data_IF_855411347169
#
_entry.id   IF_855411347169
#
_cell.length_a   1.000
_cell.length_b   1.000
_cell.length_c   1.000
_cell.angle_alpha   90.00
_cell.angle_beta   90.00
_cell.angle_gamma   90.00
#
_symmetry.space_group_name_H-M   'P 1'
#
loop_
_entity.id
_entity.type
_entity.pdbx_description
1 polymer ?
#
# COMPACT_ATOMS: atom_id res chain seq x y z
N UNK A 1 -66.87 -24.25 22.71
CA UNK A 1 -66.50 -24.11 21.55
C UNK A 1 -65.22 -25.29 21.25
N UNK A 2 -65.38 -26.45 21.08
CA UNK A 2 -64.71 -27.31 21.03
C UNK A 2 -63.27 -27.57 19.95
N UNK A 3 -62.09 -27.81 20.18
CA UNK A 3 -61.14 -27.63 19.65
C UNK A 3 -61.30 -28.60 18.39
N UNK A 4 -61.03 -27.37 16.85
CA UNK A 4 -60.39 -28.48 16.01
C UNK A 4 -59.72 -29.20 15.74
N UNK A 5 -59.77 -30.36 15.99
CA UNK A 5 -59.13 -31.13 15.40
C UNK A 5 -59.53 -32.12 14.03
N UNK A 6 -58.13 -32.67 13.63
CA UNK A 6 -57.81 -32.85 12.23
C UNK A 6 -57.22 -34.07 12.16
N UNK A 7 -57.65 -35.35 11.22
CA UNK A 7 -57.09 -36.27 10.54
C UNK A 7 -56.04 -36.10 9.36
N UNK A 8 -55.24 -36.52 9.03
CA UNK A 8 -54.06 -36.09 8.25
C UNK A 8 -53.86 -37.77 7.63
N UNK A 9 -54.64 -38.17 6.01
CA UNK A 9 -54.67 -39.48 5.49
C UNK A 9 -53.33 -39.54 3.97
N UNK A 10 -53.18 -40.87 3.63
CA UNK A 10 -52.50 -39.95 2.44
C UNK A 10 -53.17 -40.33 1.39
N UNK A 11 -51.93 -40.61 0.32
CA UNK A 11 -52.99 -40.72 -1.07
C UNK A 11 -53.66 -41.64 -1.07
N UNK A 12 -53.67 -42.81 -0.54
CA UNK A 12 -54.44 -44.58 -0.56
C UNK A 12 -55.50 -44.56 0.51
N UNK A 13 -55.35 -43.04 1.36
CA UNK A 13 -56.70 -42.81 2.31
C UNK A 13 -56.74 -43.64 4.24
N UNK A 14 -55.24 -43.88 4.01
CA UNK A 14 -54.45 -44.44 5.44
C UNK A 14 -54.18 -42.93 6.50
N UNK A 15 -54.89 -43.46 7.34
CA UNK A 15 -54.69 -42.36 8.64
C UNK A 15 -53.25 -42.25 9.21
N UNK A 16 -52.88 -41.41 8.84
CA UNK A 16 -50.84 -41.48 8.92
C UNK A 16 -51.17 -40.71 10.57
N UNK A 17 -52.09 -39.56 11.21
CA UNK A 17 -52.20 -38.68 11.90
C UNK A 17 -53.61 -38.79 12.70
N UNK A 18 -54.11 -38.77 13.54
CA UNK A 18 -55.64 -38.45 14.26
C UNK A 18 -56.08 -37.51 15.36
N UNK A 19 -56.30 -36.62 14.93
CA UNK A 19 -57.21 -35.53 16.35
C UNK A 19 -55.86 -34.33 16.20
N UNK A 20 -55.54 -33.69 15.49
CA UNK A 20 -54.14 -32.82 15.08
C UNK A 20 -54.87 -31.95 15.33
N UNK A 21 -54.19 -30.68 16.42
CA UNK A 21 -55.33 -29.44 16.12
C UNK A 21 -54.44 -28.54 15.25
N UNK A 22 -55.06 -27.56 14.83
CA UNK A 22 -54.23 -26.57 14.23
C UNK A 22 -53.95 -25.58 14.66
N UNK A 23 -53.03 -24.73 13.79
CA UNK A 23 -52.59 -25.33 12.19
C UNK A 23 -51.85 -27.10 12.70
N UNK A 24 -52.31 -27.64 11.20
CA UNK A 24 -50.93 -28.72 11.16
C UNK A 24 -49.81 -28.53 10.70
N UNK A 25 -48.89 -28.77 11.04
CA UNK A 25 -47.52 -28.88 10.56
C UNK A 25 -46.93 -30.17 9.69
N UNK A 26 -47.07 -30.59 8.68
CA UNK A 26 -46.34 -31.94 8.05
C UNK A 26 -45.02 -31.54 7.51
N UNK A 27 -43.94 -32.57 7.88
CA UNK A 27 -43.35 -32.40 7.89
C UNK A 27 -42.54 -33.67 6.66
N UNK A 28 -41.38 -34.00 6.31
CA UNK A 28 -40.56 -34.53 5.44
C UNK A 28 -41.10 -34.81 4.52
N UNK A 29 -41.64 -34.15 3.48
CA UNK A 29 -42.20 -33.36 2.50
C UNK A 29 -40.99 -33.68 1.36
N UNK A 30 -40.69 -34.00 0.09
CA UNK A 30 -40.13 -34.21 -1.07
C UNK A 30 -39.79 -32.80 -1.70
N UNK A 31 -39.15 -31.94 -1.86
CA UNK A 31 -39.27 -30.86 -2.95
C UNK A 31 -39.22 -31.09 -4.39
N UNK A 32 -39.88 -30.14 -5.12
CA UNK A 32 -40.44 -29.93 -6.49
C UNK A 32 -41.72 -31.35 -6.09
N UNK A 33 -42.27 -31.75 -5.34
CA UNK A 33 -43.53 -32.35 -5.33
C UNK A 33 -44.81 -32.28 -5.04
N UNK A 34 -45.60 -32.39 -6.27
CA UNK A 34 -46.88 -31.99 -5.93
C UNK A 34 -47.87 -32.94 -4.99
N UNK A 35 -48.44 -32.47 -3.63
CA UNK A 35 -49.33 -33.24 -3.10
C UNK A 35 -50.72 -32.93 -2.74
N UNK A 36 -51.51 -33.81 -2.92
CA UNK A 36 -52.76 -33.45 -2.79
C UNK A 36 -53.33 -34.07 -1.24
N UNK A 37 -54.44 -32.91 -0.79
CA UNK A 37 -55.10 -33.49 0.59
C UNK A 37 -56.58 -33.39 0.84
N UNK A 38 -57.21 -33.89 2.14
CA UNK A 38 -58.21 -33.39 1.95
C UNK A 38 -58.77 -33.09 3.59
N UNK A 39 -59.67 -32.02 3.93
CA UNK A 39 -59.96 -31.72 4.84
C UNK A 39 -61.07 -32.54 5.15
N UNK A 40 -61.26 -32.80 6.31
CA UNK A 40 -62.58 -33.53 7.36
C UNK A 40 -63.40 -32.74 7.90
N UNK A 41 -64.68 -32.44 7.12
CA UNK A 41 -65.89 -31.84 8.84
C UNK A 41 -66.52 -32.88 9.67
N UNK A 42 -67.13 -32.20 10.68
CA UNK A 42 -68.05 -32.80 11.29
C UNK A 42 -68.68 -31.55 12.06
N UNK A 43 -69.80 -31.73 11.86
CA UNK A 43 -70.75 -32.84 12.72
C UNK A 43 -71.77 -33.04 11.70
N UNK A 44 -72.10 -34.34 11.67
CA UNK A 44 -73.25 -35.28 11.03
C UNK A 44 -73.06 -35.99 10.06
N UNK A 45 -72.03 -34.83 8.84
CA UNK A 45 -71.83 -35.63 7.66
C UNK A 45 -70.43 -35.70 7.47
N UNK A 46 -70.21 -37.01 6.55
CA UNK A 46 -68.97 -37.55 6.14
C UNK A 46 -68.79 -36.81 4.61
N UNK A 47 -68.33 -35.49 4.99
CA UNK A 47 -67.77 -34.44 3.36
C UNK A 47 -66.38 -34.67 3.47
N UNK A 48 -65.75 -35.30 2.72
CA UNK A 48 -64.38 -34.88 2.68
C UNK A 48 -64.31 -33.87 1.49
N UNK A 49 -63.61 -32.92 1.56
CA UNK A 49 -63.34 -31.42 1.13
C UNK A 49 -61.51 -31.57 0.56
N UNK A 50 -61.92 -31.74 -0.68
CA UNK A 50 -60.73 -31.64 -1.36
C UNK A 50 -59.69 -30.38 -1.04
N UNK A 51 -58.43 -30.48 -0.29
CA UNK A 51 -57.72 -29.18 -0.50
C UNK A 51 -56.86 -29.64 -1.69
N UNK A 52 -56.59 -27.77 -2.47
CA UNK A 52 -55.96 -27.69 -3.20
C UNK A 52 -54.35 -28.28 -3.14
N UNK A 53 -54.19 -28.56 -4.34
CA UNK A 53 -52.95 -29.42 -4.26
C UNK A 53 -51.76 -28.50 -4.65
N UNK A 54 -50.73 -28.28 -3.37
CA UNK A 54 -49.73 -27.56 -3.67
C UNK A 54 -48.70 -28.45 -3.92
N UNK A 55 -47.63 -27.85 -4.58
CA UNK A 55 -46.22 -28.36 -4.86
C UNK A 55 -45.03 -27.93 -3.83
N UNK A 56 -44.53 -28.72 -3.60
CA UNK A 56 -43.34 -28.09 -2.65
C UNK A 56 -42.34 -27.36 -3.20
N UNK A 57 -41.67 -26.45 -3.07
CA UNK A 57 -40.65 -25.71 -3.52
C UNK A 57 -39.49 -26.29 -4.00
N UNK A 58 -38.92 -26.42 -4.92
CA UNK A 58 -37.52 -27.21 -5.22
C UNK A 58 -36.35 -26.80 -4.73
N UNK A 59 -35.76 -27.87 -4.09
CA UNK A 59 -34.96 -27.90 -3.40
C UNK A 59 -34.04 -26.24 -3.75
N UNK A 60 -33.73 -26.23 -2.98
CA UNK A 60 -32.37 -24.82 -3.19
C UNK A 60 -31.34 -25.83 -2.97
N UNK A 61 -30.30 -25.01 -4.07
CA UNK A 61 -29.37 -25.76 -4.19
C UNK A 61 -28.54 -24.81 -3.02
N UNK A 62 -27.42 -26.11 -2.19
CA UNK A 62 -27.02 -25.65 -0.90
C UNK A 62 -25.76 -24.88 -1.46
N UNK A 63 -25.70 -22.96 -1.19
CA UNK A 63 -24.45 -22.62 -1.36
C UNK A 63 -23.21 -22.45 -1.06
N UNK A 64 -22.56 -22.91 -2.21
CA UNK A 64 -20.69 -23.21 -2.00
C UNK A 64 -20.53 -22.43 -1.17
N UNK A 65 -18.74 -22.69 -1.17
CA UNK A 65 -17.73 -22.02 -0.33
C UNK A 65 -17.78 -21.10 -1.66
N UNK A 66 -17.18 -19.77 -1.31
CA UNK A 66 -16.69 -18.99 -2.52
C UNK A 66 -15.29 -19.38 -3.12
N UNK A 67 -15.29 -19.06 -4.60
CA UNK A 67 -14.09 -18.88 -4.90
C UNK A 67 -12.94 -18.26 -4.64
N UNK A 68 -11.65 -18.27 -4.82
CA UNK A 68 -10.29 -17.96 -4.57
C UNK A 68 -10.00 -16.22 -5.12
N UNK A 69 -10.16 -15.67 -4.06
CA UNK A 69 -10.15 -13.97 -4.76
C UNK A 69 -8.66 -13.85 -5.37
N UNK A 70 -8.55 -12.76 -5.90
CA UNK A 70 -7.18 -12.19 -6.24
C UNK A 70 -7.13 -11.11 -5.90
N UNK A 71 -5.59 -10.67 -5.76
CA UNK A 71 -4.91 -9.67 -4.88
C UNK A 71 -3.72 -9.24 -5.51
N UNK A 72 -3.62 -8.08 -5.61
CA UNK A 72 -2.71 -7.07 -6.12
C UNK A 72 -2.09 -6.53 -4.80
N UNK A 73 -0.71 -6.06 -4.72
CA UNK A 73 -0.12 -4.98 -3.55
C UNK A 73 1.21 -3.93 -4.09
N UNK A 74 1.00 -3.04 -3.36
CA UNK A 74 1.74 -2.12 -4.35
C UNK A 74 2.48 -1.27 -2.68
N UNK A 75 3.65 -0.70 -2.58
CA UNK A 75 4.52 -0.52 -1.52
C UNK A 75 4.12 0.86 -1.06
N UNK A 76 3.82 0.95 0.17
CA UNK A 76 3.86 2.53 0.69
C UNK A 76 4.68 3.00 1.86
N UNK A 77 4.72 3.60 2.50
CA UNK A 77 5.60 4.51 3.51
C UNK A 77 4.94 3.86 4.91
N UNK A 78 6.24 2.70 5.30
CA UNK A 78 5.64 2.17 6.48
C UNK A 78 4.36 0.68 6.08
N UNK A 79 3.96 0.59 4.54
CA UNK A 79 2.47 0.16 4.39
C UNK A 79 2.67 -0.48 3.45
N UNK A 80 1.74 -1.65 3.15
CA UNK A 80 0.96 -1.67 1.67
C UNK A 80 0.13 -1.75 1.51
N UNK A 81 -0.39 -0.97 0.59
CA UNK A 81 -1.69 -0.89 -0.39
C UNK A 81 -2.27 -2.16 -1.54
N UNK A 82 -3.43 -2.59 -0.70
CA UNK A 82 -3.77 -4.16 -1.90
C UNK A 82 -5.14 -3.18 -2.37
N UNK A 83 -5.29 -4.54 -3.45
CA UNK A 83 -6.80 -3.89 -4.20
C UNK A 83 -7.14 -5.81 -4.57
N UNK A 84 -8.04 -5.98 -3.71
CA UNK A 84 -9.20 -7.49 -4.17
C UNK A 84 -9.58 -7.56 -5.31
N UNK A 85 -9.89 -8.57 -5.90
CA UNK A 85 -10.58 -8.58 -7.16
C UNK A 85 -11.62 -10.15 -6.67
N UNK A 86 -12.88 -9.86 -7.08
CA UNK A 86 -13.28 -10.86 -6.73
C UNK A 86 -14.39 -11.31 -7.77
N UNK A 87 -14.25 -12.02 -9.09
CA UNK A 87 -15.26 -12.04 -10.49
C UNK A 87 -16.47 -12.81 -10.14
N UNK A 88 -16.80 -13.56 -8.80
CA UNK A 88 -18.00 -14.32 -8.50
C UNK A 88 -18.69 -13.44 -7.01
N UNK A 89 -18.09 -12.48 -6.17
CA UNK A 89 -18.55 -12.02 -5.50
C UNK A 89 -20.17 -11.69 -5.01
N UNK A 90 -20.56 -11.48 -5.73
CA UNK A 90 -21.95 -11.49 -6.03
C UNK A 90 -23.52 -12.62 -6.38
N UNK A 91 -22.50 -13.64 -6.81
CA UNK A 91 -23.35 -15.44 -7.03
C UNK A 91 -23.07 -15.69 -5.95
N UNK A 92 -22.27 -15.69 -5.33
CA UNK A 92 -21.39 -16.19 -3.68
C UNK A 92 -21.89 -16.19 -2.61
N UNK A 93 -22.53 -14.69 -2.28
CA UNK A 93 -23.11 -13.91 -1.21
C UNK A 93 -21.68 -13.71 -0.52
N UNK A 94 -20.61 -13.22 -0.87
CA UNK A 94 -19.65 -12.62 -0.28
C UNK A 94 -19.85 -12.10 0.73
N UNK A 95 -19.20 -11.95 2.15
CA UNK A 95 -19.88 -11.19 2.99
C UNK A 95 -18.91 -10.86 3.77
N UNK A 96 -17.53 -11.06 3.54
CA UNK A 96 -16.27 -10.44 4.10
C UNK A 96 -14.80 -11.20 3.05
N UNK A 97 -13.66 -10.29 3.62
CA UNK A 97 -12.62 -10.53 2.84
C UNK A 97 -11.92 -10.46 4.31
N UNK A 98 -10.58 -11.23 4.20
CA UNK A 98 -9.36 -11.56 4.75
C UNK A 98 -8.10 -11.12 4.04
N UNK A 99 -7.41 -10.13 4.33
CA UNK A 99 -5.66 -10.00 3.84
C UNK A 99 -5.18 -10.54 5.14
N UNK A 100 -4.39 -12.04 4.65
CA UNK A 100 -2.99 -12.42 5.28
C UNK A 100 -1.80 -11.98 5.05
N UNK A 101 -1.28 -11.31 5.94
CA UNK A 101 0.25 -10.90 5.62
C UNK A 101 1.29 -11.25 6.71
N UNK A 102 2.14 -11.54 6.13
CA UNK A 102 3.32 -11.82 7.01
C UNK A 102 5.01 -11.24 6.34
N UNK A 103 6.32 -10.87 7.31
CA UNK A 103 7.22 -10.67 6.79
C UNK A 103 8.00 -12.36 6.11
N UNK A 104 8.78 -11.86 5.06
CA UNK A 104 9.26 -12.60 3.67
C UNK A 104 10.06 -13.56 4.87
N UNK A 105 9.78 -15.00 4.88
CA UNK A 105 10.89 -15.62 5.92
C UNK A 105 10.46 -16.16 7.11
N UNK A 106 9.02 -15.39 7.37
CA UNK A 106 7.92 -15.23 9.03
C UNK A 106 7.19 -17.11 8.57
N UNK A 107 7.18 -17.60 9.76
CA UNK A 107 6.17 -18.55 10.29
C UNK A 107 4.89 -18.46 10.71
N UNK A 108 4.46 -16.84 11.04
CA UNK A 108 2.94 -16.69 11.22
C UNK A 108 2.24 -15.64 10.74
N UNK A 109 1.34 -15.68 9.74
CA UNK A 109 0.48 -15.22 9.20
C UNK A 109 -0.59 -14.37 9.95
N UNK A 110 -0.10 -12.34 9.95
CA UNK A 110 -1.08 -11.83 10.46
C UNK A 110 -1.90 -11.23 9.67
N UNK A 111 -3.08 -10.80 10.60
CA UNK A 111 -4.94 -11.01 9.08
C UNK A 111 -5.56 -9.44 9.27
N UNK A 112 -5.80 -8.97 8.54
CA UNK A 112 -6.35 -7.87 8.47
C UNK A 112 -7.89 -8.23 7.64
N UNK A 113 -8.92 -8.36 8.33
CA UNK A 113 -9.66 -8.20 8.36
C UNK A 113 -11.11 -7.17 7.76
N UNK A 114 -11.81 -7.77 6.34
CA UNK A 114 -12.55 -6.61 5.74
C UNK A 114 -14.03 -7.19 5.70
N UNK A 115 -14.98 -6.48 6.55
CA UNK A 115 -16.10 -6.79 6.94
C UNK A 115 -17.23 -6.03 6.28
N UNK A 116 -16.75 -5.31 5.66
CA UNK A 116 -17.81 -4.64 4.28
C UNK A 116 -16.87 -4.80 3.40
N UNK A 117 -18.04 -6.22 1.91
CA UNK A 117 -17.73 -7.13 0.91
C UNK A 117 -17.21 -5.83 -0.29
N UNK A 118 -17.93 -4.72 -0.18
CA UNK A 118 -17.63 -3.89 -1.03
C UNK A 118 -16.39 -2.84 -0.93
N UNK A 119 -15.38 -3.15 -0.23
CA UNK A 119 -14.47 -2.29 0.15
C UNK A 119 -13.47 -3.42 -0.37
N UNK A 120 -13.00 -3.44 -1.72
CA UNK A 120 -11.88 -4.44 -2.59
C UNK A 120 -10.34 -3.80 -2.18
N UNK A 121 -10.24 -2.21 -1.38
CA UNK A 121 -9.10 -1.97 -1.68
C UNK A 121 -8.32 -1.06 0.01
N UNK A 122 -7.24 -1.20 0.04
CA UNK A 122 -7.48 -0.61 1.53
C UNK A 122 -5.94 -0.73 2.02
N UNK A 123 -5.33 -0.71 3.16
CA UNK A 123 -3.46 -0.60 3.13
C UNK A 123 -3.81 -0.61 4.78
N UNK A 124 -2.50 -1.91 4.37
CA UNK A 124 -1.63 -2.38 5.94
C UNK A 124 -1.02 -2.12 6.39
N UNK A 125 -0.63 -1.02 7.71
CA UNK A 125 -0.05 -0.27 8.04
C UNK A 125 0.79 -0.44 9.22
N UNK A 126 2.36 -0.41 9.68
CA UNK A 126 2.95 -0.61 10.34
C UNK A 126 3.92 -1.51 9.52
N UNK A 127 4.07 -1.37 9.13
CA UNK A 127 5.37 -2.58 8.26
C UNK A 127 6.23 -1.77 8.50
N UNK A 128 7.73 -2.57 8.15
CA UNK A 128 8.97 -2.40 8.10
C UNK A 128 9.20 -1.67 6.90
N UNK A 129 10.21 -0.35 6.36
CA UNK A 129 10.27 -0.15 5.36
C UNK A 129 12.02 -1.00 5.21
N UNK A 130 11.97 -0.99 3.74
CA UNK A 130 12.98 -2.25 3.08
C UNK A 130 13.18 -3.76 3.49
N UNK A 131 11.70 -3.97 4.22
CA UNK A 131 11.93 -5.30 4.39
C UNK A 131 10.52 -5.95 3.67
N UNK A 132 10.68 -6.99 2.91
CA UNK A 132 9.66 -7.91 2.24
C UNK A 132 8.61 -8.33 2.67
N UNK A 133 7.36 -8.37 2.82
CA UNK A 133 6.05 -8.91 3.10
C UNK A 133 5.42 -9.55 2.35
N UNK A 134 4.98 -11.11 2.56
CA UNK A 134 4.19 -12.05 1.64
C UNK A 134 2.43 -11.59 2.24
N UNK A 135 1.53 -11.26 0.63
CA UNK A 135 0.17 -11.13 1.17
C UNK A 135 -0.55 -12.38 0.39
N UNK A 136 -1.71 -12.35 1.25
CA UNK A 136 -2.87 -13.29 0.00
C UNK A 136 -4.34 -13.17 0.76
N UNK A 137 -5.31 -13.14 0.00
CA UNK A 137 -6.67 -13.05 0.02
C UNK A 137 -7.29 -13.70 0.74
N UNK A 138 -8.69 -13.88 1.38
CA UNK A 138 -9.37 -15.14 1.47
C UNK A 138 -10.81 -14.56 1.26
N UNK A 139 -11.90 -14.97 0.63
CA UNK A 139 -13.19 -14.52 1.12
C UNK A 139 -13.87 -15.36 1.40
N UNK A 140 -15.45 -15.08 2.17
CA UNK A 140 -15.89 -15.58 3.52
C UNK A 140 -17.35 -15.22 3.04
N UNK A 141 -18.22 -16.61 2.76
CA UNK A 141 -19.70 -16.45 2.93
C UNK A 141 -20.10 -17.22 3.93
N UNK A 142 -21.20 -17.38 4.23
CA UNK A 142 -22.12 -17.89 4.81
C UNK A 142 -22.08 -19.33 5.15
N UNK A 143 -21.26 -20.35 4.18
CA UNK A 143 -20.68 -21.74 4.12
C UNK A 143 -19.28 -21.37 4.78
N UNK A 144 -18.79 -20.78 4.63
CA UNK A 144 -17.37 -20.26 5.42
C UNK A 144 -16.51 -19.94 3.82
N UNK A 145 -15.00 -20.22 4.58
CA UNK A 145 -13.92 -19.38 3.66
C UNK A 145 -13.20 -20.30 2.37
N UNK A 146 -13.12 -19.79 1.56
CA UNK A 146 -12.80 -19.67 0.19
C UNK A 146 -10.91 -20.53 0.20
N UNK A 147 -10.67 -21.04 -1.21
CA UNK A 147 -9.28 -21.19 -0.72
C UNK A 147 -8.55 -19.89 -0.51
N UNK A 148 -7.32 -19.65 -0.17
CA UNK A 148 -6.33 -18.83 -0.51
C UNK A 148 -6.24 -18.29 -1.64
N UNK A 149 -5.64 -17.17 -1.93
CA UNK A 149 -5.34 -16.51 -3.12
C UNK A 149 -3.83 -17.45 -3.49
N UNK A 150 -3.36 -16.59 -4.54
CA UNK A 150 -1.73 -16.48 -4.64
C UNK A 150 -1.18 -15.79 -4.03
N UNK A 151 -0.08 -16.13 -3.76
CA UNK A 151 0.81 -15.24 -2.26
C UNK A 151 1.72 -14.04 -3.63
N UNK A 152 1.25 -12.65 -3.41
CA UNK A 152 2.20 -11.72 -3.83
C UNK A 152 2.81 -11.23 -2.51
N UNK A 153 4.03 -10.14 -3.01
CA UNK A 153 4.57 -9.51 -2.50
C UNK A 153 4.93 -8.07 -2.70
N UNK A 154 5.58 -7.22 -1.64
CA UNK A 154 5.41 -6.15 -1.54
C UNK A 154 6.84 -5.56 -0.21
N UNK A 155 7.73 -4.28 -0.79
CA UNK A 155 8.52 -4.09 0.01
C UNK A 155 8.27 -2.54 0.30
N UNK A 156 7.49 -2.28 1.04
CA UNK A 156 8.03 -0.83 1.65
C UNK A 156 8.83 -0.37 1.98
N UNK A 157 8.73 0.95 1.13
CA UNK A 157 9.81 2.05 0.86
C UNK A 157 9.35 3.18 1.52
N UNK A 158 10.86 4.18 2.22
CA UNK A 158 10.78 5.14 2.93
C UNK A 158 10.45 6.29 2.13
N UNK A 159 9.61 7.47 2.15
CA UNK A 159 9.71 8.22 1.19
C UNK A 159 11.03 8.87 0.56
N UNK A 160 11.52 9.47 -0.14
CA UNK A 160 12.50 10.28 -0.63
C UNK A 160 12.44 11.26 0.24
N UNK A 161 13.76 11.31 0.92
CA UNK A 161 14.02 12.93 1.88
C UNK A 161 14.91 13.73 1.03
N UNK A 162 14.92 14.93 1.70
CA UNK A 162 16.15 16.09 0.63
C UNK A 162 17.39 15.40 1.20
N UNK A 163 18.20 15.72 -0.15
CA UNK A 163 19.35 15.36 0.98
C UNK A 163 20.39 15.92 2.01
N UNK A 164 21.32 15.36 2.08
CA UNK A 164 22.07 16.08 3.49
C UNK A 164 23.19 17.04 3.33
N UNK A 165 23.24 17.93 3.91
CA UNK A 165 24.16 18.99 3.60
C UNK A 165 25.53 18.52 2.93
N UNK A 166 25.79 19.10 1.64
CA UNK A 166 26.93 18.67 1.54
C UNK A 166 27.99 19.34 2.60
N UNK A 167 29.86 18.74 1.90
CA UNK A 167 30.90 19.38 3.07
C UNK A 167 31.60 20.19 1.51
N UNK A 168 31.97 21.46 1.88
CA UNK A 168 32.97 22.17 0.82
C UNK A 168 34.21 22.84 1.10
N UNK A 169 35.31 22.56 0.00
CA UNK A 169 36.43 22.84 0.78
C UNK A 169 36.94 23.99 -0.58
N UNK A 170 37.59 25.11 -0.60
CA UNK A 170 37.99 25.88 -1.59
C UNK A 170 39.23 26.18 -1.52
N UNK A 171 40.06 26.39 -2.14
CA UNK A 171 41.37 27.37 -2.30
C UNK A 171 41.46 28.41 -3.41
N UNK A 172 42.00 29.71 -2.73
CA UNK A 172 42.10 30.56 -3.40
C UNK A 172 43.47 30.60 -4.86
N UNK A 173 43.04 31.25 -5.76
CA UNK A 173 43.90 31.02 -7.05
C UNK A 173 44.13 32.50 -7.32
N UNK A 174 44.62 32.70 -8.35
CA UNK A 174 45.03 34.12 -8.86
C UNK A 174 43.66 34.27 -9.96
N UNK A 175 42.38 35.37 -9.49
CA UNK A 175 41.17 35.86 -9.32
C UNK A 175 40.38 34.35 -9.65
N UNK A 176 40.25 33.99 -8.95
CA UNK A 176 39.79 32.53 -9.35
C UNK A 176 39.83 31.78 -7.54
N UNK A 177 38.94 30.73 -7.29
CA UNK A 177 38.79 29.84 -6.18
C UNK A 177 38.82 28.14 -7.00
N UNK A 178 39.31 27.68 -6.42
CA UNK A 178 38.81 26.04 -7.08
C UNK A 178 38.29 25.87 -5.54
N UNK A 179 36.99 24.98 -5.88
CA UNK A 179 36.48 24.00 -4.85
C UNK A 179 36.59 22.56 -5.30
N UNK A 180 36.46 22.04 -4.20
CA UNK A 180 36.19 20.26 -4.20
C UNK A 180 34.93 19.87 -3.09
N UNK A 181 33.46 19.41 -3.56
CA UNK A 181 32.69 19.19 -2.56
C UNK A 181 32.88 17.78 -2.52
N UNK A 182 32.40 17.43 -1.07
CA UNK A 182 32.54 15.89 -0.83
C UNK A 182 30.95 15.49 -0.04
N UNK A 183 30.00 15.08 -0.94
CA UNK A 183 28.82 14.32 -0.22
C UNK A 183 29.33 12.51 -0.17
N UNK A 184 28.98 11.98 0.86
CA UNK A 184 29.08 10.59 0.63
C UNK A 184 27.59 9.64 0.77
N UNK A 185 26.31 10.54 0.51
CA UNK A 185 25.49 9.67 0.01
C UNK A 185 24.58 10.72 -1.36
N UNK A 186 25.64 11.02 -2.61
CA UNK A 186 25.06 11.35 -3.28
C UNK A 186 24.19 10.11 -4.55
N UNK A 187 24.11 8.41 -4.25
CA UNK A 187 23.95 7.98 -5.19
C UNK A 187 22.63 7.22 -4.11
N UNK A 188 22.80 7.35 -2.67
CA UNK A 188 21.94 6.82 -1.79
C UNK A 188 20.74 7.98 -1.65
N UNK A 189 20.75 8.99 -1.58
CA UNK A 189 19.83 9.99 -1.60
C UNK A 189 19.19 10.82 -2.93
N UNK A 190 19.71 9.91 -4.14
CA UNK A 190 19.25 10.18 -5.70
C UNK A 190 19.49 11.65 -5.95
N UNK A 191 20.81 12.23 -5.20
CA UNK A 191 21.21 13.69 -5.83
C UNK A 191 21.47 13.61 -7.65
N UNK A 192 20.76 14.66 -7.94
CA UNK A 192 20.68 14.88 -9.04
C UNK A 192 21.33 16.26 -9.82
N UNK A 193 21.72 16.81 -8.64
CA UNK A 193 22.82 17.84 -9.00
C UNK A 193 23.21 18.54 -7.67
N UNK A 194 24.24 19.47 -7.59
CA UNK A 194 24.91 20.27 -6.46
C UNK A 194 24.90 21.61 -7.22
N UNK A 195 24.57 22.72 -6.51
CA UNK A 195 24.98 24.29 -6.27
C UNK A 195 26.20 24.60 -5.51
N UNK A 196 26.84 24.89 -6.09
CA UNK A 196 28.52 26.08 -5.57
C UNK A 196 28.08 27.60 -5.53
N UNK A 197 27.49 28.14 -4.09
CA UNK A 197 26.77 29.35 -3.87
C UNK A 197 28.21 30.30 -3.81
N UNK A 198 28.40 31.75 -3.82
CA UNK A 198 29.51 32.61 -3.80
C UNK A 198 28.98 34.02 -3.51
N UNK A 199 29.81 35.05 -2.60
CA UNK A 199 29.49 35.97 -2.62
C UNK A 199 30.97 37.02 -1.89
N UNK A 200 30.87 38.24 -2.32
CA UNK A 200 32.07 38.78 -1.56
C UNK A 200 31.64 38.95 -0.25
N UNK A 201 32.64 39.20 0.69
CA UNK A 201 32.40 39.12 2.14
C UNK A 201 31.22 40.24 2.37
N UNK A 202 30.38 40.46 3.57
CA UNK A 202 29.45 41.29 3.53
C UNK A 202 28.26 41.69 2.37
N UNK A 203 28.56 41.02 1.24
CA UNK A 203 28.06 41.16 0.16
C UNK A 203 26.29 40.69 0.19
N UNK A 204 24.88 41.26 0.05
CA UNK A 204 24.16 40.59 -0.04
C UNK A 204 23.35 39.91 -0.93
N UNK A 205 23.76 39.62 -1.74
CA UNK A 205 23.43 38.44 -3.48
C UNK A 205 24.81 37.59 -3.13
N UNK A 206 23.96 35.63 -3.21
CA UNK A 206 24.75 35.13 -3.51
C UNK A 206 24.37 34.78 -5.01
N UNK A 207 26.04 34.22 -5.79
CA UNK A 207 26.10 33.98 -7.42
C UNK A 207 25.40 32.21 -7.04
N UNK A 208 25.41 32.13 -8.06
CA UNK A 208 24.80 30.42 -8.41
C UNK A 208 25.74 29.60 -8.85
N UNK A 209 26.82 28.80 -8.85
CA UNK A 209 27.21 28.03 -9.64
C UNK A 209 26.71 26.34 -9.74
N UNK A 210 25.58 26.31 -10.75
CA UNK A 210 25.28 25.03 -10.72
C UNK A 210 26.15 23.60 -11.46
N UNK A 211 26.31 22.69 -10.74
CA UNK A 211 26.71 21.42 -10.86
C UNK A 211 25.67 20.45 -11.28
N UNK A 212 25.35 20.83 -12.75
CA UNK A 212 24.59 19.34 -13.39
C UNK A 212 24.56 18.36 -13.26
N UNK A 213 26.06 17.51 -13.00
CA UNK A 213 26.73 15.96 -12.83
C UNK A 213 26.56 16.08 -11.51
N UNK A 214 26.31 15.63 -10.90
CA UNK A 214 26.76 15.55 -8.83
C UNK A 214 27.90 14.41 -8.98
N UNK A 215 28.46 13.84 -9.91
CA UNK A 215 29.22 13.03 -9.67
C UNK A 215 30.60 13.76 -9.93
N UNK A 216 30.76 15.26 -10.51
CA UNK A 216 31.89 16.00 -10.93
C UNK A 216 31.71 17.47 -9.68
N UNK A 217 32.79 16.40 -8.80
CA UNK A 217 33.15 17.17 -7.22
C UNK A 217 34.24 18.46 -7.37
N UNK A 218 34.63 18.46 -8.60
CA UNK A 218 35.38 19.39 -8.72
C UNK A 218 35.34 21.03 -9.26
N UNK A 219 35.62 21.96 -9.09
CA UNK A 219 35.93 22.64 -9.64
C UNK A 219 36.18 24.37 -9.50
N UNK A 220 36.17 25.25 -10.63
CA UNK A 220 36.60 26.43 -10.37
C UNK A 220 36.08 27.39 -10.65
N UNK A 221 35.70 28.63 -9.59
CA UNK A 221 35.33 29.75 -9.95
C UNK A 221 36.26 31.00 -10.11
N UNK A 222 35.83 31.39 -11.48
CA UNK A 222 37.13 32.53 -12.12
C UNK A 222 36.40 34.17 -11.94
N UNK A 223 37.07 34.74 -12.66
CA UNK A 223 36.70 35.90 -12.09
C UNK A 223 36.46 36.84 -11.48
N UNK A 224 37.12 36.48 -10.02
CA UNK A 224 36.75 36.77 -8.29
C UNK A 224 38.16 38.41 -8.89
N UNK A 225 37.99 39.10 -7.43
CA UNK A 225 39.10 40.26 -7.56
C UNK A 225 39.95 39.56 -6.42
N UNK A 226 41.13 39.56 -6.83
CA UNK A 226 42.06 39.52 -5.79
C UNK A 226 42.13 40.34 -5.18
N UNK A 227 42.63 40.14 -3.66
CA UNK A 227 42.25 40.96 -2.63
C UNK A 227 41.31 41.08 -1.90
N UNK A 228 39.97 40.85 -2.38
CA UNK A 228 38.52 40.67 -1.95
C UNK A 228 38.34 39.66 -1.69
N UNK A 229 37.80 39.31 -0.26
CA UNK A 229 37.14 38.07 0.78
C UNK A 229 36.28 37.16 0.05
N UNK A 230 35.97 36.44 -0.15
CA UNK A 230 34.88 35.47 -0.85
C UNK A 230 34.19 34.12 0.46
N UNK A 231 33.00 34.16 0.71
CA UNK A 231 32.52 33.31 1.15
C UNK A 231 32.02 32.50 -0.03
N UNK A 232 31.97 31.12 0.51
CA UNK A 232 31.29 29.81 -0.35
C UNK A 232 30.60 29.06 0.73
N UNK A 233 29.50 28.57 0.19
CA UNK A 233 28.35 27.07 0.31
C UNK A 233 28.35 26.51 -0.80
N UNK A 234 28.11 24.61 -0.43
CA UNK A 234 27.70 24.37 -1.41
C UNK A 234 26.01 23.71 -0.92
N UNK A 235 24.66 22.98 -1.49
CA UNK A 235 23.90 22.57 -1.74
C UNK A 235 23.98 21.34 -2.21
N UNK A 236 22.88 20.09 -2.20
CA UNK A 236 22.57 19.48 -2.82
C UNK A 236 21.36 18.92 -3.23
N UNK A 237 21.10 18.75 -4.62
CA UNK A 237 19.53 18.73 -4.98
C UNK A 237 19.12 17.29 -5.34
N UNK A 238 17.85 16.95 -5.01
CA UNK A 238 17.03 15.56 -5.78
C UNK A 238 15.91 15.92 -5.87
N UNK A 239 14.81 14.97 -6.58
CA UNK A 239 13.25 15.29 -6.74
C UNK A 239 12.55 16.13 -6.18
N UNK A 240 12.81 15.72 -4.22
CA UNK A 240 12.25 16.53 -3.24
C UNK A 240 12.77 18.23 -2.91
N UNK A 241 14.22 18.59 -3.27
CA UNK A 241 14.46 19.95 -3.51
C UNK A 241 15.73 19.80 -2.81
N UNK A 242 15.78 20.74 -2.59
CA UNK A 242 17.47 21.28 -2.18
C UNK A 242 17.75 20.76 -0.35
N UNK A 243 18.90 20.15 -0.03
CA UNK A 243 19.45 20.21 1.27
C UNK A 243 19.42 21.66 2.11
N UNK A 244 19.72 21.96 3.29
CA UNK A 244 20.32 22.65 3.88
C UNK A 244 21.54 22.79 3.18
N UNK A 245 21.95 24.43 3.46
CA UNK A 245 23.33 24.38 3.16
C UNK A 245 24.78 24.25 3.90
N UNK A 246 25.79 24.27 3.22
CA UNK A 246 27.00 23.38 3.81
C UNK A 246 27.56 24.93 4.72
N UNK A 247 28.86 24.51 5.53
CA UNK A 247 29.42 25.41 6.60
C UNK A 247 29.50 26.19 5.19
N UNK A 248 29.94 27.96 5.72
CA UNK A 248 30.93 28.58 5.08
C UNK A 248 32.12 28.34 4.85
N UNK A 249 32.94 27.84 3.65
CA UNK A 249 33.98 28.85 3.78
C UNK A 249 34.44 29.85 3.15
N UNK A 250 35.74 30.43 3.49
CA UNK A 250 36.11 32.18 3.50
C UNK A 250 37.44 31.87 2.77
N UNK A 251 37.20 32.70 1.67
CA UNK A 251 38.99 32.47 0.92
C UNK A 251 39.16 33.81 0.18
N UNK A 252 40.85 34.24 0.28
CA UNK A 252 40.61 35.70 -0.57
C UNK A 252 41.83 35.41 -1.54
N UNK A 253 41.46 35.32 -3.05
CA UNK A 253 42.39 35.68 -4.16
C UNK A 253 43.30 36.32 -4.16
N UNK A 254 44.66 36.14 -4.68
CA UNK A 254 45.62 36.68 -4.79
C UNK A 254 46.44 36.45 -5.89
N UNK A 255 46.50 37.27 -6.37
CA UNK A 255 47.92 37.00 -7.47
C UNK A 255 49.44 36.82 -6.99
N UNK A 256 49.94 35.42 -8.03
CA UNK A 256 51.08 34.92 -7.37
C UNK A 256 52.21 35.96 -7.17
N UNK A 257 52.87 35.75 -5.43
CA UNK A 257 54.44 36.67 -5.63
C UNK A 257 55.35 36.59 -6.50
N UNK A 258 55.66 37.45 -7.24
CA UNK A 258 57.01 37.45 -7.91
C UNK A 258 57.83 36.48 -7.23
N UNK A 259 59.02 35.74 -8.05
CA UNK A 259 59.95 35.14 -7.21
C UNK A 259 61.21 36.31 -6.62
N UNK A 260 60.91 36.11 -5.11
CA UNK A 260 62.33 36.98 -4.54
C UNK A 260 63.87 36.87 -5.99
N UNK A 261 64.18 38.37 -6.25
CA UNK A 261 64.92 38.28 -7.28
C UNK A 261 66.13 38.61 -6.07
N UNK A 262 66.90 37.51 -6.61
CA UNK A 262 68.24 37.13 -5.90
C UNK A 262 69.25 37.99 -6.51
N UNK A 263 69.69 39.46 -5.77
CA UNK A 263 70.38 39.96 -6.33
C UNK A 263 71.77 39.28 -5.76
N UNK A 264 72.53 38.41 -7.18
CA UNK A 264 73.69 37.73 -6.77
C UNK A 264 74.88 39.33 -6.89
N UNK A 265 75.95 39.47 -5.49
CA UNK A 265 76.29 40.09 -5.37
C UNK A 265 77.36 39.38 -6.25
N UNK A 266 78.19 40.07 -7.32
CA UNK A 266 79.11 40.45 -7.92
C UNK A 266 79.93 40.07 -6.92
N UNK A 267 81.44 38.83 -7.04
CA UNK A 267 82.78 39.71 -6.73
C UNK A 267 83.63 39.20 -8.16
N UNK A 268 83.64 40.60 -8.50
CA UNK A 268 84.82 39.97 -9.87
C UNK A 268 86.21 40.29 -8.83
N UNK A 269 87.11 39.49 -9.56
CA UNK A 269 88.17 39.20 -9.47
C UNK A 269 89.30 39.80 -10.90
#
# INVERSE_FOLDING_TARGET
MADKTYDILDDKGNVKASAQPAPITVSGLSASTTYSGWHARYTGENILQALADFTTKATQTALAKPSAPTIAVTAGDGSANYTITDATATDEKVSSFKVLYQADGGTDWQTSNITDPTKLTGSISGLTNAKKYNFKAVATNATGDSDESAVVSATPVAPLAKPTAPTIAVTAGDGSADYTITDANISKEQVSSLKVLYQADGGTDWTTVNVADPTKLTGTVKSLTNGTAYDFKAIATNATGDSPESAVVKVTPAAPTAPASTTGTGTSK
#
